data_IF_542257107186
#
_entry.id   IF_542257107186
#
_cell.length_a   1.000
_cell.length_b   1.000
_cell.length_c   1.000
_cell.angle_alpha   90.00
_cell.angle_beta   90.00
_cell.angle_gamma   90.00
#
_symmetry.space_group_name_H-M   'P 1'
#
loop_
_entity.id
_entity.type
_entity.pdbx_description
1 polymer ?
#
# COMPACT_ATOMS: atom_id res chain seq x y z
N UNK A 1 7.28 2.53 12.30
CA UNK A 1 6.02 2.28 11.10
C UNK A 1 6.42 3.32 9.98
N UNK A 2 5.84 3.02 8.74
CA UNK A 2 5.59 3.29 7.85
C UNK A 2 4.57 4.49 7.38
N UNK A 3 3.67 5.73 7.28
CA UNK A 3 2.52 6.04 6.99
C UNK A 3 2.07 5.08 5.50
N UNK A 4 0.47 5.11 5.81
CA UNK A 4 -0.05 4.50 4.07
C UNK A 4 0.13 5.71 2.84
N UNK A 5 0.62 6.89 2.88
CA UNK A 5 0.89 7.66 2.12
C UNK A 5 2.42 7.09 1.61
N UNK A 6 3.09 6.59 2.29
CA UNK A 6 4.72 6.26 1.46
C UNK A 6 4.35 5.08 0.78
N UNK A 7 3.24 4.29 1.34
CA UNK A 7 2.97 3.09 0.62
C UNK A 7 2.76 3.42 -0.90
N UNK A 8 1.26 4.19 -1.11
CA UNK A 8 1.26 5.26 -2.62
C UNK A 8 2.40 5.43 -3.21
N UNK A 9 3.35 6.61 -2.44
CA UNK A 9 4.09 6.64 -3.54
C UNK A 9 5.12 6.19 -3.60
N UNK A 10 5.41 4.63 -2.74
CA UNK A 10 6.27 3.65 -3.68
C UNK A 10 5.94 2.78 -4.63
N UNK A 11 3.96 2.45 -5.01
CA UNK A 11 3.18 2.13 -5.77
C UNK A 11 3.81 2.55 -7.35
N UNK A 12 3.74 4.10 -6.61
CA UNK A 12 3.79 5.02 -7.71
C UNK A 12 4.65 4.86 -8.71
N UNK A 13 5.86 4.93 -8.43
CA UNK A 13 7.26 4.84 -8.82
C UNK A 13 7.41 3.44 -8.91
N UNK A 14 6.93 2.59 -9.07
CA UNK A 14 7.19 1.10 -9.50
C UNK A 14 5.99 0.83 -10.69
N UNK A 15 4.40 1.76 -10.77
CA UNK A 15 3.74 1.70 -11.63
C UNK A 15 3.95 2.49 -12.64
N UNK A 16 4.97 3.45 -12.32
CA UNK A 16 4.91 4.45 -13.80
C UNK A 16 3.91 5.04 -13.92
N UNK A 17 2.89 5.32 -13.21
CA UNK A 17 1.52 5.92 -13.55
C UNK A 17 1.17 6.90 -12.01
N UNK A 18 1.64 8.18 -12.38
CA UNK A 18 1.31 9.23 -10.80
C UNK A 18 0.04 9.30 -10.45
N UNK A 19 -0.85 9.52 -11.78
CA UNK A 19 -2.22 9.77 -11.85
C UNK A 19 -3.31 9.00 -10.76
N UNK A 20 -2.99 7.39 -11.34
CA UNK A 20 -4.03 6.33 -10.59
C UNK A 20 -3.50 6.15 -9.61
N UNK A 21 -1.94 6.31 -8.83
CA UNK A 21 -2.14 6.16 -7.37
C UNK A 21 -2.47 7.51 -6.71
N UNK A 22 -2.64 8.91 -7.00
CA UNK A 22 -2.66 9.78 -6.29
C UNK A 22 -4.40 9.40 -6.61
N UNK A 23 -5.15 9.20 -7.53
CA UNK A 23 -6.76 9.02 -7.56
C UNK A 23 -6.80 7.62 -5.84
N UNK A 24 -6.55 6.86 -6.50
CA UNK A 24 -6.29 5.36 -5.22
C UNK A 24 -5.99 5.78 -3.88
N UNK A 25 -5.11 7.11 -3.52
CA UNK A 25 -5.06 7.75 -2.15
C UNK A 25 -6.45 8.52 -1.91
N UNK A 26 -7.25 8.79 -2.87
CA UNK A 26 -8.26 10.01 -2.46
C UNK A 26 -9.54 9.15 -2.32
N UNK A 27 -9.90 7.89 -2.96
CA UNK A 27 -10.65 6.93 -3.51
C UNK A 27 -10.84 6.33 -2.57
N UNK A 28 -9.73 5.67 -1.58
CA UNK A 28 -9.92 5.43 0.03
C UNK A 28 -10.33 4.14 -0.28
N UNK A 29 -9.93 2.85 -0.55
CA UNK A 29 -10.84 2.23 -0.46
C UNK A 29 -8.87 0.78 -0.08
N UNK A 30 -8.41 0.94 0.91
CA UNK A 30 -7.95 0.00 1.24
C UNK A 30 -7.98 -0.80 2.68
N UNK A 31 -7.72 -2.27 2.39
CA UNK A 31 -7.76 -2.94 3.83
C UNK A 31 -6.50 -3.72 4.04
N UNK A 32 -6.29 -3.00 5.66
CA UNK A 32 -5.41 -3.39 6.70
C UNK A 32 -5.37 -4.57 7.23
N UNK A 33 -4.96 -5.68 7.46
CA UNK A 33 -5.25 -6.84 8.23
C UNK A 33 -6.46 -6.96 8.01
N UNK A 34 -7.10 -7.51 6.66
CA UNK A 34 -8.61 -7.83 6.49
C UNK A 34 -9.67 -6.78 7.16
N UNK A 35 -9.56 -5.54 8.15
CA UNK A 35 -10.06 -4.73 8.64
C UNK A 35 -10.12 -3.82 7.02
N UNK A 36 -11.72 -3.09 7.12
CA UNK A 36 -11.83 -1.60 6.63
C UNK A 36 -10.77 -0.40 6.49
N UNK A 37 -10.22 0.10 6.52
CA UNK A 37 -9.26 1.36 7.02
C UNK A 37 -10.14 2.34 6.33
N UNK A 38 -10.66 3.53 6.75
CA UNK A 38 -11.15 4.62 5.81
C UNK A 38 -9.85 5.35 5.55
N UNK A 39 -9.90 6.25 4.67
CA UNK A 39 -8.52 6.99 3.93
C UNK A 39 -7.71 7.90 4.60
N UNK A 40 -7.05 7.60 5.73
CA UNK A 40 -6.32 7.77 6.77
C UNK A 40 -4.54 7.85 6.15
N UNK A 41 -4.53 8.76 5.55
CA UNK A 41 -2.72 8.18 4.60
C UNK A 41 -1.74 9.16 5.86
N UNK A 42 -1.94 9.28 7.10
CA UNK A 42 -1.06 8.75 8.25
C UNK A 42 -1.51 8.01 8.94
N UNK A 43 -1.71 6.99 8.69
CA UNK A 43 -1.93 5.09 9.56
C UNK A 43 -0.64 4.72 9.59
N UNK A 44 -0.27 4.14 10.39
CA UNK A 44 1.23 4.32 10.45
C UNK A 44 0.92 2.33 10.09
N UNK A 45 1.75 1.81 9.22
CA UNK A 45 2.10 0.58 8.48
C UNK A 45 3.25 0.07 9.50
N UNK A 46 2.81 -0.74 10.56
CA UNK A 46 3.36 -1.95 11.05
C UNK A 46 4.18 -2.58 9.79
N UNK A 47 5.60 -3.56 10.83
CA UNK A 47 5.72 -4.60 9.50
C UNK A 47 5.01 -6.11 9.48
N UNK A 48 4.88 -6.67 8.66
CA UNK A 48 3.66 -7.58 7.94
C UNK A 48 2.16 -7.43 8.50
N UNK A 49 2.25 -6.19 8.42
CA UNK A 49 0.75 -6.03 7.74
C UNK A 49 0.31 -6.31 6.63
N UNK A 50 -0.91 -7.15 6.36
CA UNK A 50 -1.37 -7.45 4.86
C UNK A 50 -2.20 -6.58 4.75
N UNK A 51 -2.00 -5.85 3.18
CA UNK A 51 -2.33 -4.73 3.07
C UNK A 51 -3.20 -4.60 1.31
N UNK A 52 -4.64 -4.68 1.07
CA UNK A 52 -5.40 -4.48 -0.32
C UNK A 52 -5.64 -3.56 -0.64
N UNK A 53 -5.05 -2.91 -1.90
CA UNK A 53 -5.92 -1.61 -2.25
C UNK A 53 -6.47 -2.15 -3.54
N UNK A 54 -7.51 -2.00 -3.44
CA UNK A 54 -9.11 -2.35 -3.94
C UNK A 54 -8.93 -1.80 -5.68
N UNK A 55 -8.42 -0.96 -5.88
CA UNK A 55 -8.67 -0.31 -7.13
C UNK A 55 -7.46 -0.39 -7.68
N UNK A 56 -6.38 -1.20 -7.40
CA UNK A 56 -5.15 -1.43 -8.23
C UNK A 56 -5.02 -3.18 -8.12
N UNK A 57 -6.30 -3.86 -7.64
CA UNK A 57 -6.59 -5.36 -7.63
C UNK A 57 -4.89 -6.15 -6.87
N UNK A 58 -4.36 -5.53 -6.35
CA UNK A 58 -2.99 -5.85 -5.86
C UNK A 58 -2.92 -5.92 -3.77
N UNK A 59 -2.05 -6.84 -3.74
CA UNK A 59 -1.93 -7.49 -2.20
C UNK A 59 -0.70 -7.26 -2.16
N UNK A 60 -0.36 -6.28 -1.09
CA UNK A 60 1.21 -5.27 -0.39
C UNK A 60 1.05 -5.94 0.33
N UNK A 61 2.59 -6.14 1.01
CA UNK A 61 3.02 -6.38 2.77
C UNK A 61 4.33 -5.14 2.93
N UNK A 62 4.19 -5.17 4.35
CA UNK A 62 5.67 -4.47 4.54
C UNK A 62 7.12 -5.09 5.20
N UNK A 63 7.79 -5.26 4.90
CA UNK A 63 8.95 -6.08 4.95
C UNK A 63 10.15 -5.04 5.51
N UNK A 64 11.11 -5.24 6.63
CA UNK A 64 12.45 -4.63 6.09
C UNK A 64 13.65 -5.20 5.00
N UNK A 65 14.34 -4.07 4.35
CA UNK A 65 15.13 -4.81 2.91
C UNK A 65 17.09 -5.17 4.02
N UNK A 66 17.38 -5.46 3.16
CA UNK A 66 19.06 -5.56 3.68
C UNK A 66 19.71 -5.03 4.60
N UNK A 67 19.47 -3.36 4.34
CA UNK A 67 19.96 -2.53 4.91
C UNK A 67 18.92 -1.85 5.92
N UNK A 68 18.05 -2.63 6.51
CA UNK A 68 17.03 -2.29 7.65
C UNK A 68 16.31 -1.37 7.20
N UNK A 69 16.37 -0.74 6.16
CA UNK A 69 14.81 0.19 5.76
C UNK A 69 13.42 -0.55 5.02
N UNK A 70 12.44 0.22 5.83
CA UNK A 70 10.95 -0.34 5.61
C UNK A 70 11.27 -0.15 4.21
N UNK A 71 9.87 -1.51 3.27
CA UNK A 71 10.12 -1.62 2.04
C UNK A 71 8.28 -2.14 2.07
N UNK A 72 7.98 -1.46 0.68
CA UNK A 72 6.60 -2.37 0.29
C UNK A 72 7.27 -3.16 -0.80
N UNK A 73 6.30 -4.31 0.14
CA UNK A 73 6.99 -5.16 -1.60
C UNK A 73 4.89 -5.73 -2.74
N UNK A 74 4.61 -6.28 -3.45
CA UNK A 74 3.63 -6.90 -3.83
C UNK A 74 3.84 -8.18 -3.46
N UNK A 75 2.50 -8.85 -3.09
CA UNK A 75 2.27 -10.17 -2.22
C UNK A 75 1.72 -10.88 -3.98
N UNK A 76 0.99 -10.11 -4.05
CA UNK A 76 -0.41 -10.66 -5.27
C UNK A 76 -0.92 -10.01 -5.97
N UNK A 77 -1.55 -10.83 -7.25
CA UNK A 77 -2.68 -9.87 -7.76
C UNK A 77 -3.57 -10.62 -7.56
N UNK A 78 -5.21 -9.99 -7.24
CA UNK A 78 -6.59 -10.18 -7.04
C UNK A 78 -7.13 -10.81 -8.46
N UNK A 79 -6.90 -12.02 -9.03
CA UNK A 79 -7.66 -12.03 -10.26
C UNK A 79 -9.48 -11.82 -10.34
N UNK A 80 -9.41 -11.00 -11.02
CA UNK A 80 -10.81 -10.62 -11.28
C UNK A 80 -11.73 -10.76 -12.38
#
# INVERSE_FOLDING_TARGET
SIPVQYMYRTCARDEADDNEITRASHCGLLKLDWILTRNDVQFPLCSLNKIEMYLLNKYYFTLYDSHRKKKVKVLGQKWG
#
